data_IF_506524687876
#
_entry.id   IF_506524687876
#
_cell.length_a   1.000
_cell.length_b   1.000
_cell.length_c   1.000
_cell.angle_alpha   90.00
_cell.angle_beta   90.00
_cell.angle_gamma   90.00
#
_symmetry.space_group_name_H-M   'P 1'
#
loop_
_entity.id
_entity.type
_entity.pdbx_description
1 polymer ?
#
# COMPACT_ATOMS: atom_id res chain seq x y z
N UNK A 1 -14.73 -10.19 -13.16
CA UNK A 1 -15.24 -10.72 -11.36
C UNK A 1 -14.39 -11.90 -11.19
N UNK A 2 -14.45 -11.99 -9.86
CA UNK A 2 -14.33 -13.77 -9.68
C UNK A 2 -14.81 -14.84 -10.03
N UNK A 3 -14.66 -16.17 -9.50
CA UNK A 3 -15.48 -17.26 -9.76
C UNK A 3 -16.44 -17.25 -8.11
N UNK A 4 -17.37 -17.72 -8.23
CA UNK A 4 -18.34 -18.20 -6.74
C UNK A 4 -17.43 -18.87 -5.97
N UNK A 5 -17.47 -19.13 -5.04
CA UNK A 5 -16.42 -19.73 -3.98
C UNK A 5 -17.77 -21.09 -3.42
N UNK A 6 -17.21 -22.25 -2.58
CA UNK A 6 -17.89 -23.11 -1.88
C UNK A 6 -17.34 -22.81 -0.42
N UNK A 7 -18.33 -23.16 0.37
CA UNK A 7 -17.98 -23.11 1.48
C UNK A 7 -17.27 -24.59 1.99
N UNK A 8 -15.97 -24.23 2.39
CA UNK A 8 -15.71 -25.80 2.93
C UNK A 8 -16.23 -26.09 4.52
N UNK A 9 -15.48 -27.67 5.38
CA UNK A 9 -16.07 -28.01 5.94
C UNK A 9 -15.48 -27.35 7.22
N UNK A 10 -14.62 -26.31 7.28
CA UNK A 10 -14.78 -25.30 8.29
C UNK A 10 -14.90 -23.81 8.08
N UNK A 11 -15.23 -22.67 9.27
CA UNK A 11 -14.68 -21.56 9.09
C UNK A 11 -13.23 -21.42 8.51
N UNK A 12 -12.15 -21.40 9.21
CA UNK A 12 -11.12 -21.03 8.90
C UNK A 12 -10.30 -22.14 7.43
N UNK A 13 -10.83 -22.84 6.93
CA UNK A 13 -10.46 -23.40 5.28
C UNK A 13 -11.40 -22.21 4.51
N UNK A 14 -12.87 -22.10 4.92
CA UNK A 14 -13.48 -21.46 4.01
C UNK A 14 -13.01 -19.92 3.73
N UNK A 15 -12.32 -19.24 4.94
CA UNK A 15 -11.52 -18.17 5.01
C UNK A 15 -10.28 -17.89 4.30
N UNK A 16 -9.30 -19.19 4.53
CA UNK A 16 -8.12 -19.43 3.55
C UNK A 16 -8.52 -19.35 2.07
N UNK A 17 -9.61 -20.28 1.58
CA UNK A 17 -9.74 -20.30 0.27
C UNK A 17 -10.41 -18.97 -0.54
N UNK A 18 -11.20 -18.33 0.31
CA UNK A 18 -11.74 -16.90 0.11
C UNK A 18 -10.52 -15.48 -0.04
N UNK A 19 -9.86 -16.06 1.13
CA UNK A 19 -8.41 -14.71 0.85
C UNK A 19 -6.99 -15.63 -0.09
N UNK A 20 -6.97 -16.88 -0.31
CA UNK A 20 -6.48 -16.71 -1.20
C UNK A 20 -7.35 -16.54 -3.47
N UNK A 21 -8.25 -16.97 -3.20
CA UNK A 21 -9.18 -16.38 -4.53
C UNK A 21 -8.98 -14.47 -4.56
N UNK A 22 -9.05 -14.08 -3.64
CA UNK A 22 -8.88 -12.62 -3.67
C UNK A 22 -7.30 -12.32 -3.75
N UNK A 23 -6.41 -13.36 -2.95
CA UNK A 23 -5.02 -12.41 -3.55
C UNK A 23 -4.93 -12.55 -5.05
N UNK A 24 -4.71 -13.71 -5.90
CA UNK A 24 -5.25 -14.28 -6.88
C UNK A 24 -5.75 -13.03 -7.72
N UNK A 25 -7.06 -12.61 -7.44
CA UNK A 25 -7.80 -11.51 -8.31
C UNK A 25 -7.28 -10.09 -8.28
N UNK A 26 -6.68 -9.81 -6.67
CA UNK A 26 -6.14 -8.61 -6.68
C UNK A 26 -4.94 -8.66 -7.34
N UNK A 27 -3.75 -9.70 -7.47
CA UNK A 27 -2.46 -9.57 -8.58
C UNK A 27 -2.83 -9.35 -10.30
N UNK A 28 -3.98 -10.02 -10.41
CA UNK A 28 -4.83 -10.00 -11.69
C UNK A 28 -5.10 -8.23 -12.15
N UNK A 29 -5.62 -7.66 -11.23
CA UNK A 29 -6.08 -6.51 -11.05
C UNK A 29 -5.20 -5.74 -11.23
N UNK A 30 -3.65 -5.51 -10.55
CA UNK A 30 -2.90 -4.97 -10.35
C UNK A 30 -1.63 -5.00 -11.63
N UNK A 31 -1.62 -6.58 -12.48
CA UNK A 31 -0.88 -6.56 -13.40
C UNK A 31 -1.58 -5.82 -14.69
N UNK A 32 -2.83 -5.64 -14.99
CA UNK A 32 -3.28 -4.68 -16.04
C UNK A 32 -4.14 -3.92 -15.63
N UNK A 33 -3.65 -2.94 -14.95
CA UNK A 33 -3.87 -1.52 -13.95
C UNK A 33 -2.86 -0.83 -15.14
N UNK A 34 -2.87 0.10 -15.35
CA UNK A 34 -2.08 1.18 -16.36
C UNK A 34 -1.03 1.13 -15.40
N UNK A 35 0.46 1.36 -15.78
CA UNK A 35 1.78 1.45 -15.07
C UNK A 35 2.30 2.45 -16.12
N UNK A 36 2.06 3.70 -15.74
CA UNK A 36 3.10 4.75 -16.42
C UNK A 36 4.15 4.78 -16.12
N UNK A 37 5.75 5.02 -16.61
CA UNK A 37 6.96 4.43 -16.10
C UNK A 37 7.08 5.92 -15.15
N UNK A 38 7.87 5.45 -13.82
CA UNK A 38 8.02 6.31 -12.96
C UNK A 38 6.79 7.53 -12.21
N UNK A 39 5.92 7.22 -12.35
CA UNK A 39 4.47 7.43 -11.62
C UNK A 39 4.80 7.49 -10.06
N UNK A 40 4.51 8.46 -9.16
CA UNK A 40 4.92 8.42 -8.16
C UNK A 40 4.14 7.35 -6.98
N UNK A 41 2.96 6.76 -7.75
CA UNK A 41 2.20 5.78 -7.20
C UNK A 41 1.77 4.37 -7.33
N UNK A 42 2.76 4.20 -8.76
CA UNK A 42 3.69 3.12 -9.20
C UNK A 42 4.27 2.22 -8.25
N UNK A 43 3.61 1.17 -7.61
CA UNK A 43 5.46 0.60 -6.62
C UNK A 43 6.52 0.16 -8.03
N UNK A 44 8.01 0.29 -7.66
CA UNK A 44 9.14 -0.29 -8.11
C UNK A 44 9.16 -1.33 -9.05
N UNK A 45 8.62 -2.46 -8.30
CA UNK A 45 8.89 -3.69 -9.22
C UNK A 45 7.77 -3.34 -10.35
N UNK A 46 6.89 -2.48 -10.72
CA UNK A 46 6.13 -2.40 -11.69
C UNK A 46 6.58 -1.53 -12.44
N UNK A 47 7.76 -0.68 -12.62
CA UNK A 47 8.22 0.36 -12.87
C UNK A 47 7.85 1.48 -12.63
N UNK A 48 7.30 1.97 -11.51
CA UNK A 48 6.84 3.18 -11.30
C UNK A 48 8.05 3.90 -10.12
N UNK A 49 7.86 4.80 -9.67
CA UNK A 49 8.46 5.91 -8.67
C UNK A 49 8.30 5.89 -7.53
N UNK A 50 7.49 5.03 -6.94
CA UNK A 50 6.67 4.45 -5.96
C UNK A 50 7.84 4.77 -4.13
N UNK A 51 8.09 5.38 -3.43
CA UNK A 51 8.89 5.11 -2.27
C UNK A 51 8.67 3.55 -1.86
N UNK A 52 10.07 3.39 -1.54
CA UNK A 52 10.18 2.01 -0.32
C UNK A 52 9.75 2.51 0.73
N UNK A 53 9.59 1.79 1.76
CA UNK A 53 9.13 1.53 2.94
C UNK A 53 10.37 2.29 3.92
N UNK A 54 11.26 2.49 3.60
CA UNK A 54 12.77 2.95 4.15
C UNK A 54 12.86 4.39 3.86
N UNK A 55 12.46 4.20 2.96
CA UNK A 55 12.73 5.78 2.06
C UNK A 55 11.21 6.42 2.54
N UNK A 56 10.10 6.17 2.34
CA UNK A 56 8.86 6.46 2.94
C UNK A 56 9.07 7.28 4.55
N UNK A 57 9.66 6.07 5.18
CA UNK A 57 9.88 6.74 7.39
C UNK A 57 10.96 7.62 6.90
N UNK A 58 11.92 7.86 6.16
CA UNK A 58 12.67 8.86 6.08
C UNK A 58 12.29 10.20 6.01
N UNK A 59 11.58 10.19 4.57
CA UNK A 59 10.67 11.68 4.14
C UNK A 59 9.80 11.67 5.57
N UNK A 60 9.10 10.51 6.46
CA UNK A 60 8.08 11.37 7.38
C UNK A 60 9.35 12.26 8.18
N UNK A 61 10.11 11.45 8.94
CA UNK A 61 11.26 11.64 9.76
C UNK A 61 12.06 12.98 9.24
N UNK A 62 12.20 13.38 8.46
CA UNK A 62 12.68 14.31 7.86
C UNK A 62 11.67 15.77 7.72
N UNK A 63 10.40 15.00 7.64
CA UNK A 63 9.30 16.25 7.58
C UNK A 63 8.96 16.43 8.54
N UNK A 64 8.76 15.85 9.86
CA UNK A 64 8.88 15.78 11.53
C UNK A 64 9.80 16.47 11.62
N UNK A 65 10.88 16.63 12.00
CA UNK A 65 12.12 17.68 12.18
C UNK A 65 12.19 18.85 11.76
N UNK A 66 11.53 18.76 9.82
CA UNK A 66 11.57 20.14 9.71
C UNK A 66 9.99 21.02 10.59
N UNK A 67 9.46 20.24 10.63
CA UNK A 67 8.27 20.90 11.60
C UNK A 67 8.64 21.38 12.97
N UNK A 68 8.84 20.79 13.69
CA UNK A 68 9.81 20.81 14.73
C UNK A 68 10.53 22.28 15.03
N UNK A 69 11.25 21.97 14.13
CA UNK A 69 12.28 23.34 13.77
C UNK A 69 11.24 24.62 13.97
N UNK A 70 10.71 24.41 13.12
CA UNK A 70 9.73 25.88 12.16
C UNK A 70 8.62 25.86 13.23
N UNK A 71 8.80 24.89 14.66
CA UNK A 71 7.98 25.82 15.78
C UNK A 71 8.75 26.73 16.92
N UNK A 72 7.97 28.18 16.26
CA UNK A 72 8.34 29.38 17.24
C UNK A 72 7.48 28.81 17.90
N UNK A 73 8.10 29.31 19.52
CA UNK A 73 6.97 29.44 21.11
C UNK A 73 6.00 30.38 20.29
N UNK A 74 5.00 29.86 20.28
CA UNK A 74 3.73 30.93 20.55
C UNK A 74 3.48 31.26 21.64
N UNK A 75 4.14 31.96 22.60
CA UNK A 75 4.62 32.63 23.79
C UNK A 75 2.54 33.13 23.51
N UNK A 76 1.77 32.07 24.54
CA UNK A 76 0.60 32.92 24.96
C UNK A 76 0.73 33.48 25.90
N UNK A 77 0.50 35.16 25.92
CA UNK A 77 0.40 36.06 26.80
C UNK A 77 -1.17 35.98 27.08
#
# INVERSE_FOLDING_TARGET
MGRPLRAAAGIEQTNAALRESMTALLWQAQERYPHPAGAYWVPRRLGGGAPTLAEAARMEADEAAARAASRTPHESR
#
